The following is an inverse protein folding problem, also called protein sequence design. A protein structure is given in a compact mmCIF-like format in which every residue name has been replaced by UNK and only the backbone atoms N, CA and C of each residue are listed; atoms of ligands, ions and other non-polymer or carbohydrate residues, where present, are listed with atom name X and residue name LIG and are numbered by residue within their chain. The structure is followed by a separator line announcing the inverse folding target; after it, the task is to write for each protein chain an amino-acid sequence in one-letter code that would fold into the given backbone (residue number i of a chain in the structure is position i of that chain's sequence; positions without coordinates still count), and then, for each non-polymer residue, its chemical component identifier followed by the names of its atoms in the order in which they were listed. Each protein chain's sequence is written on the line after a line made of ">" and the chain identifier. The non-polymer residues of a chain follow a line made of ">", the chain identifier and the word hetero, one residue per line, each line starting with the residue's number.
data_IF_767571700449
#
_entry.id   IF_767571700449
#
_cell.length_a   1.000
_cell.length_b   1.000
_cell.length_c   1.000
_cell.angle_alpha   90.00
_cell.angle_beta   90.00
_cell.angle_gamma   90.00
#
_symmetry.space_group_name_H-M   'P 1'
#
loop_
_entity.id
_entity.type
_entity.pdbx_description
1 polymer ?
#
# COMPACT_ATOMS: atom_id res chain seq x y z
N UNK A 1 -20.54 -15.06 -11.03
CA UNK A 1 -19.38 -15.91 -11.69
C UNK A 1 -18.64 -14.72 -12.56
N UNK A 2 -19.88 -14.16 -13.20
CA UNK A 2 -18.99 -12.59 -14.83
C UNK A 2 -18.09 -11.51 -14.27
N UNK A 3 -18.92 -11.44 -13.12
CA UNK A 3 -17.81 -10.41 -12.38
C UNK A 3 -16.30 -10.08 -11.38
N UNK A 4 -16.12 -11.36 -12.10
CA UNK A 4 -14.14 -11.73 -11.13
C UNK A 4 -13.70 -11.96 -13.21
N UNK A 5 -14.08 -12.30 -13.64
CA UNK A 5 -13.79 -12.60 -14.90
C UNK A 5 -12.11 -12.26 -15.77
N UNK A 6 -11.29 -13.14 -15.57
CA UNK A 6 -10.07 -12.11 -15.74
C UNK A 6 -9.14 -11.15 -15.00
N UNK A 7 -9.90 -11.03 -13.84
CA UNK A 7 -9.10 -9.94 -12.77
C UNK A 7 -8.70 -10.49 -11.54
N UNK A 8 -7.77 -10.36 -11.07
CA UNK A 8 -7.07 -10.87 -9.82
C UNK A 8 -8.61 -10.35 -8.63
N UNK A 9 -9.07 -11.04 -7.51
CA UNK A 9 -9.76 -10.83 -6.43
C UNK A 9 -8.69 -10.38 -5.65
N UNK A 10 -9.16 -8.94 -5.13
CA UNK A 10 -8.58 -8.38 -3.97
C UNK A 10 -8.78 -8.89 -2.49
N UNK A 11 -7.99 -8.71 -1.77
CA UNK A 11 -8.36 -9.45 -0.24
C UNK A 11 -9.73 -8.90 0.90
N UNK A 12 -10.18 -7.23 -0.35
CA UNK A 12 -11.33 -6.63 0.17
C UNK A 12 -12.61 -7.17 -0.27
N UNK A 13 -12.70 -7.40 -1.34
CA UNK A 13 -13.24 -7.96 -2.22
C UNK A 13 -13.74 -9.38 -1.94
N UNK A 14 -12.55 -10.40 -1.14
CA UNK A 14 -12.97 -11.94 -1.17
C UNK A 14 -13.78 -11.43 0.45
N UNK A 15 -13.35 -10.46 1.43
CA UNK A 15 -13.64 -10.71 2.58
C UNK A 15 -15.16 -9.67 2.38
N UNK A 16 -15.32 -9.03 1.49
CA UNK A 16 -17.05 -8.13 1.41
C UNK A 16 -17.90 -9.76 0.96
N UNK A 17 -17.49 -10.44 0.46
CA UNK A 17 -18.06 -11.99 -0.67
C UNK A 17 -18.36 -12.49 0.41
N UNK A 18 -17.71 -12.82 1.51
CA UNK A 18 -17.62 -14.25 2.93
C UNK A 18 -18.83 -13.12 3.34
N UNK A 19 -18.73 -12.03 3.55
CA UNK A 19 -19.42 -11.38 4.82
C UNK A 19 -20.94 -11.49 4.48
N UNK A 20 -20.94 -11.08 3.27
CA UNK A 20 -22.48 -10.52 2.31
C UNK A 20 -22.93 -12.41 2.30
N UNK A 21 -22.24 -13.15 1.86
CA UNK A 21 -22.90 -14.98 1.82
C UNK A 21 -22.85 -15.93 3.34
N UNK A 22 -22.31 -15.42 4.18
CA UNK A 22 -21.98 -16.11 5.55
C UNK A 22 -22.97 -16.40 6.07
N UNK A 23 -24.50 -15.48 6.12
CA UNK A 23 -25.53 -15.75 6.96
C UNK A 23 -26.14 -16.59 6.13
N UNK A 24 -26.02 -16.42 4.34
CA UNK A 24 -26.69 -17.99 3.68
C UNK A 24 -26.23 -19.56 4.05
N UNK A 25 -24.64 -19.45 3.65
CA UNK A 25 -24.13 -20.82 4.30
C UNK A 25 -24.55 -21.31 5.46
N UNK A 26 -24.50 -20.44 6.48
CA UNK A 26 -24.89 -20.88 7.81
C UNK A 26 -27.06 -21.64 8.08
N UNK A 27 -27.50 -20.63 6.86
CA UNK A 27 -28.93 -21.52 6.64
C UNK A 27 -28.78 -22.57 5.87
N UNK A 28 -27.60 -22.46 4.84
CA UNK A 28 -27.56 -24.09 4.09
C UNK A 28 -27.05 -24.78 4.73
N UNK A 29 -26.22 -24.80 5.61
CA UNK A 29 -25.67 -25.67 6.28
C UNK A 29 -26.13 -26.24 7.44
N UNK A 30 -27.46 -25.42 8.16
CA UNK A 30 -28.60 -25.59 9.20
C UNK A 30 -29.35 -26.93 8.28
N UNK A 31 -29.93 -26.10 7.10
CA UNK A 31 -30.80 -26.88 6.58
C UNK A 31 -30.30 -28.47 5.62
N UNK A 32 -28.88 -28.24 5.51
CA UNK A 32 -28.48 -29.84 5.19
C UNK A 32 -28.27 -30.81 6.58
N UNK A 33 -28.33 -30.37 7.61
CA UNK A 33 -27.96 -30.71 8.89
C UNK A 33 -29.08 -31.37 8.74
N UNK A 34 -30.79 -30.74 8.84
CA UNK A 34 -31.99 -30.95 9.01
C UNK A 34 -32.59 -32.31 8.70
N UNK A 35 -32.23 -32.44 7.27
CA UNK A 35 -32.64 -32.89 5.83
C UNK A 35 -31.79 -34.35 6.45
N UNK A 36 -30.66 -34.25 6.53
CA UNK A 36 -29.42 -35.34 6.98
C UNK A 36 -30.53 -36.20 8.03
N UNK A 37 -30.94 -35.73 9.14
CA UNK A 37 -31.32 -36.35 10.16
C UNK A 37 -33.30 -36.95 10.01
N UNK A 38 -33.00 -36.18 9.14
CA UNK A 38 -34.28 -37.42 8.49
C UNK A 38 -34.44 -37.96 7.19
N UNK A 39 -33.15 -38.02 6.49
CA UNK A 39 -32.75 -39.26 5.72
C UNK A 39 -32.95 -38.61 4.28
N UNK A 40 -33.14 -37.08 4.12
CA UNK A 40 -33.24 -36.70 2.96
C UNK A 40 -31.95 -35.54 2.21
N UNK A 41 -31.93 -36.48 1.13
CA UNK A 41 -30.58 -36.12 1.00
C UNK A 41 -30.94 -34.69 0.11
N UNK A 42 -30.51 -33.45 0.22
CA UNK A 42 -30.45 -32.35 -0.53
C UNK A 42 -30.03 -32.54 -1.76
N UNK A 43 -30.06 -31.17 -2.45
CA UNK A 43 -29.89 -30.82 -3.57
C UNK A 43 -28.73 -30.93 -3.68
N UNK A 44 -27.64 -31.66 -5.12
CA UNK A 44 -26.61 -31.31 -5.41
C UNK A 44 -26.21 -29.61 -5.07
N UNK A 45 -26.66 -28.69 -5.81
CA UNK A 45 -26.58 -27.14 -5.78
C UNK A 45 -26.66 -26.42 -4.53
N UNK A 46 -27.01 -27.42 -3.19
CA UNK A 46 -26.94 -26.88 -2.10
C UNK A 46 -25.31 -27.05 -1.56
N UNK A 47 -25.37 -28.49 -2.00
CA UNK A 47 -24.20 -29.37 -1.35
C UNK A 47 -22.82 -28.63 -1.87
N UNK A 48 -22.66 -28.21 -3.23
CA UNK A 48 -21.92 -27.66 -3.97
C UNK A 48 -21.79 -26.16 -3.46
N UNK A 49 -23.01 -25.28 -3.00
CA UNK A 49 -22.21 -23.70 -2.66
C UNK A 49 -21.79 -23.95 -1.32
N UNK A 50 -22.23 -24.92 0.09
CA UNK A 50 -21.24 -25.36 0.88
C UNK A 50 -19.69 -25.76 0.77
N UNK A 51 -19.97 -26.66 -0.05
CA UNK A 51 -18.70 -27.31 -0.38
C UNK A 51 -17.58 -26.00 -1.01
N UNK A 52 -18.12 -25.00 -2.20
CA UNK A 52 -17.27 -23.88 -2.56
C UNK A 52 -17.17 -23.28 -1.45
N UNK A 53 -17.94 -22.52 -0.77
CA UNK A 53 -18.03 -21.70 0.21
C UNK A 53 -16.90 -22.15 1.42
N UNK A 54 -16.96 -23.33 1.60
CA UNK A 54 -16.02 -23.52 2.73
C UNK A 54 -14.67 -23.57 2.49
N UNK A 55 -13.73 -23.72 0.77
CA UNK A 55 -13.51 -23.41 -0.04
C UNK A 55 -12.57 -21.93 -0.58
N UNK A 56 -13.76 -21.07 -0.11
CA UNK A 56 -13.77 -19.93 -1.00
C UNK A 56 -11.93 -19.09 -0.95
N UNK A 57 -11.22 -19.57 0.04
CA UNK A 57 -9.69 -18.84 -0.17
C UNK A 57 -8.77 -19.70 -0.63
N UNK A 58 -9.24 -21.06 -1.05
CA UNK A 58 -8.61 -21.76 -2.11
C UNK A 58 -8.59 -21.36 -3.12
N UNK A 59 -10.03 -21.09 -3.38
CA UNK A 59 -10.40 -20.73 -4.99
C UNK A 59 -9.88 -19.57 -5.51
N UNK A 60 -9.98 -18.84 -4.37
CA UNK A 60 -9.73 -17.91 -4.72
C UNK A 60 -8.16 -17.47 -5.05
N UNK A 61 -7.26 -18.29 -3.98
CA UNK A 61 -6.17 -17.61 -4.23
C UNK A 61 -5.38 -18.70 -5.79
N UNK A 62 -6.01 -20.69 -6.13
CA UNK A 62 -6.76 -20.52 -7.20
C UNK A 62 -6.53 -20.18 -8.75
N UNK A 63 -7.60 -19.41 -8.54
CA UNK A 63 -8.32 -17.68 -9.71
C UNK A 63 -6.86 -17.05 -9.88
N UNK A 64 -6.43 -16.06 -8.74
CA UNK A 64 -5.60 -15.42 -8.95
C UNK A 64 -4.51 -15.80 -9.47
N UNK A 65 -3.35 -17.07 -8.88
CA UNK A 65 -2.27 -17.84 -9.75
C UNK A 65 -2.49 -18.23 -10.67
N UNK A 66 -3.81 -18.15 -11.51
CA UNK A 66 -3.88 -18.60 -12.95
C UNK A 66 -4.16 -17.07 -14.02
N UNK A 67 -4.59 -16.03 -13.05
CA UNK A 67 -4.36 -14.78 -13.33
C UNK A 67 -3.03 -14.18 -14.01
N UNK A 68 -2.22 -14.60 -12.23
CA UNK A 68 -0.44 -14.05 -12.25
C UNK A 68 -0.09 -14.91 -13.40
N UNK A 69 0.02 -15.56 -13.53
CA UNK A 69 0.57 -17.03 -14.49
C UNK A 69 0.64 -16.72 -15.79
N UNK A 70 -0.85 -15.70 -16.60
CA UNK A 70 -1.60 -15.66 -17.41
C UNK A 70 -0.28 -14.03 -18.33
N UNK A 71 -0.62 -13.26 -16.83
CA UNK A 71 -0.25 -12.20 -16.81
C UNK A 71 1.55 -11.75 -17.59
N UNK A 72 2.22 -12.97 -16.54
CA UNK A 72 3.46 -13.23 -16.61
C UNK A 72 4.05 -13.52 -17.99
N UNK A 73 3.01 -14.71 -18.59
CA UNK A 73 3.43 -15.01 -20.07
C UNK A 73 3.17 -14.35 -20.73
N UNK A 74 2.02 -13.14 -20.77
CA UNK A 74 1.59 -12.42 -21.78
C UNK A 74 2.43 -11.67 -22.00
N UNK A 75 3.14 -10.94 -20.80
CA UNK A 75 3.68 -9.67 -21.00
C UNK A 75 5.11 -10.32 -20.77
N UNK A 76 5.72 -11.37 -20.50
CA UNK A 76 7.55 -11.67 -20.91
C UNK A 76 8.23 -10.85 -21.68
N UNK A 77 8.03 -10.75 -22.81
CA UNK A 77 8.68 -9.75 -23.66
C UNK A 77 9.00 -8.04 -22.69
N UNK A 78 7.85 -7.75 -22.41
CA UNK A 78 7.81 -6.83 -21.41
C UNK A 78 9.22 -6.92 -20.52
N UNK A 79 8.90 -7.81 -19.31
CA UNK A 79 9.50 -8.10 -18.19
C UNK A 79 10.76 -8.49 -19.02
N UNK A 80 11.28 -8.56 -20.08
CA UNK A 80 12.51 -9.30 -20.20
C UNK A 80 13.31 -7.57 -20.50
N UNK A 81 12.82 -6.87 -21.19
CA UNK A 81 12.79 -5.32 -22.34
C UNK A 81 12.84 -4.56 -21.55
N UNK A 82 12.01 -4.37 -20.51
CA UNK A 82 11.78 -2.97 -19.57
C UNK A 82 12.92 -2.08 -18.95
N UNK A 83 13.63 -2.87 -18.48
CA UNK A 83 15.07 -2.36 -17.75
C UNK A 83 16.11 -2.83 -18.46
N UNK A 84 17.36 -1.89 -18.03
CA UNK A 84 18.83 -2.74 -18.61
C UNK A 84 18.80 -3.57 -18.03
N UNK A 85 18.53 -4.53 -16.96
CA UNK A 85 18.52 -5.89 -16.91
C UNK A 85 17.11 -6.27 -16.50
N UNK A 86 17.22 -7.77 -17.14
CA UNK A 86 15.78 -8.60 -16.65
C UNK A 86 15.50 -8.50 -15.58
N UNK A 87 14.24 -8.21 -15.32
CA UNK A 87 13.69 -8.70 -13.94
C UNK A 87 13.48 -9.76 -13.79
N UNK A 88 13.67 -10.46 -12.18
CA UNK A 88 13.40 -11.94 -11.50
C UNK A 88 11.91 -12.34 -11.27
N UNK A 89 11.61 -13.43 -11.62
CA UNK A 89 10.29 -14.28 -11.30
C UNK A 89 9.52 -13.49 -10.00
N UNK A 90 9.95 -12.96 -9.29
CA UNK A 90 9.08 -12.73 -7.96
C UNK A 90 8.98 -11.30 -8.11
N UNK A 91 10.55 -10.21 -8.78
CA UNK A 91 10.11 -8.89 -8.71
C UNK A 91 9.10 -8.83 -10.38
N UNK A 92 8.75 -9.70 -11.07
CA UNK A 92 7.57 -10.16 -12.10
C UNK A 92 5.98 -9.77 -11.40
N UNK A 93 6.47 -11.16 -10.40
CA UNK A 93 5.17 -11.61 -9.76
C UNK A 93 4.40 -9.99 -8.96
N UNK A 94 5.51 -9.41 -8.54
CA UNK A 94 5.07 -8.49 -7.35
C UNK A 94 4.69 -7.22 -8.33
N UNK A 95 5.02 -7.17 -9.85
CA UNK A 95 4.52 -5.87 -10.41
C UNK A 95 3.19 -6.48 -11.11
N UNK A 96 3.33 -7.06 -11.72
CA UNK A 96 1.53 -7.65 -12.12
C UNK A 96 0.53 -8.03 -10.80
N UNK A 97 1.06 -8.32 -9.12
CA UNK A 97 -0.09 -8.57 -8.30
C UNK A 97 -0.48 -7.08 -8.28
N UNK A 98 -2.23 -7.22 -8.41
CA UNK A 98 -3.07 -5.91 -8.42
C UNK A 98 -4.00 -5.99 -7.16
N UNK A 99 -3.18 -5.84 -5.95
CA UNK A 99 -4.00 -5.68 -4.65
C UNK A 99 -4.24 -4.40 -4.33
N UNK A 100 -4.80 -3.92 -3.33
CA UNK A 100 -4.98 -2.54 -3.06
C UNK A 100 -3.51 -2.58 -2.15
N UNK A 101 -3.18 -3.00 -1.39
CA UNK A 101 -2.38 -2.50 -0.51
C UNK A 101 -1.54 -4.29 -1.34
N UNK A 102 -0.12 -3.74 -1.51
CA UNK A 102 0.79 -4.48 -1.43
C UNK A 102 2.40 -4.16 -0.62
N UNK A 103 2.63 -5.21 -0.22
CA UNK A 103 3.93 -4.96 0.67
C UNK A 103 4.88 -5.49 -0.01
N UNK A 104 6.11 -5.09 -0.25
CA UNK A 104 7.55 -6.04 -0.77
C UNK A 104 8.54 -5.78 -0.05
N UNK A 105 8.92 -6.70 0.82
CA UNK A 105 9.91 -6.99 1.51
C UNK A 105 11.29 -7.39 0.60
N UNK A 106 12.31 -6.96 0.89
CA UNK A 106 13.35 -7.56 0.28
C UNK A 106 15.04 -6.92 0.83
N UNK A 107 15.94 -7.52 1.15
CA UNK A 107 17.37 -7.14 1.35
C UNK A 107 18.00 -6.27 0.52
N UNK A 108 19.02 -5.55 1.27
CA UNK A 108 19.86 -4.37 0.32
C UNK A 108 19.99 -4.81 -0.80
N UNK A 109 20.64 -4.32 -1.54
CA UNK A 109 20.86 -5.02 -3.03
C UNK A 109 20.20 -5.87 -3.79
N UNK A 110 18.72 -5.83 -3.30
CA UNK A 110 18.01 -6.79 -4.45
C UNK A 110 17.21 -6.46 -5.31
N UNK A 111 17.29 -5.33 -5.99
CA UNK A 111 16.37 -4.76 -6.85
C UNK A 111 15.51 -4.21 -6.35
N UNK A 112 15.14 -3.35 -5.52
CA UNK A 112 14.04 -3.03 -4.97
C UNK A 112 13.53 -2.08 -5.73
N UNK A 113 14.48 -0.92 -6.01
CA UNK A 113 14.36 -0.04 -7.41
C UNK A 113 13.77 -0.17 -8.69
N UNK A 114 14.39 -1.55 -8.82
CA UNK A 114 14.44 -2.00 -10.18
C UNK A 114 12.84 -2.68 -10.27
N UNK A 115 12.32 -2.98 -9.30
CA UNK A 115 10.88 -3.57 -9.25
C UNK A 115 9.88 -2.17 -9.20
N UNK A 116 10.56 -1.12 -8.44
CA UNK A 116 9.32 -0.53 -8.54
C UNK A 116 9.49 0.27 -10.09
N UNK A 117 10.19 1.04 -10.27
CA UNK A 117 10.38 0.69 -12.25
C UNK A 117 9.90 0.10 -12.79
N UNK A 118 10.08 -0.98 -12.59
CA UNK A 118 8.81 -1.83 -13.73
C UNK A 118 7.76 -1.93 -13.49
N UNK A 119 6.71 -1.57 -11.85
CA UNK A 119 5.67 -1.57 -11.62
C UNK A 119 5.20 -0.20 -12.28
N UNK A 120 5.95 1.27 -12.25
CA UNK A 120 5.43 1.79 -13.17
C UNK A 120 5.59 2.30 -14.47
N UNK A 121 6.89 1.35 -15.25
CA UNK A 121 6.34 1.17 -16.40
C UNK A 121 5.30 0.53 -16.76
N UNK A 122 5.17 -0.58 -15.99
CA UNK A 122 3.78 -1.46 -16.30
C UNK A 122 2.84 -0.94 -16.64
N UNK A 123 2.57 -0.48 -15.53
CA UNK A 123 1.91 0.77 -14.85
C UNK A 123 1.40 1.68 -16.34
N UNK A 124 1.98 1.98 -16.65
CA UNK A 124 2.18 3.43 -17.88
C UNK A 124 1.96 2.69 -19.36
N UNK A 125 2.71 1.76 -19.60
CA UNK A 125 3.06 1.28 -20.91
C UNK A 125 2.10 0.49 -21.22
N UNK A 126 1.89 -0.81 -20.27
CA UNK A 126 0.79 -1.80 -20.59
C UNK A 126 -0.54 -1.51 -19.96
N UNK A 127 -0.71 -1.11 -18.52
CA UNK A 127 -2.34 -0.70 -18.23
C UNK A 127 -2.53 0.62 -18.83
N UNK A 128 -1.51 1.42 -19.19
CA UNK A 128 -1.91 2.70 -19.91
C UNK A 128 -2.57 3.70 -19.05
N UNK A 129 -2.32 3.35 -17.50
CA UNK A 129 -2.19 4.34 -16.36
C UNK A 129 -1.58 5.99 -16.83
N UNK A 130 -2.21 7.33 -16.39
CA UNK A 130 -1.03 8.63 -16.60
C UNK A 130 -0.51 8.90 -15.75
N UNK A 131 0.34 9.00 -16.16
CA UNK A 131 1.81 8.92 -15.32
C UNK A 131 1.28 10.23 -14.26
N UNK A 132 0.27 11.00 -14.41
CA UNK A 132 -0.26 11.98 -13.20
C UNK A 132 -0.78 11.57 -12.29
N UNK A 133 -1.51 10.29 -12.41
CA UNK A 133 -1.90 9.65 -11.47
C UNK A 133 -1.52 8.18 -10.88
N UNK A 134 0.20 8.61 -10.90
CA UNK A 134 1.26 7.69 -10.05
C UNK A 134 1.51 8.50 -9.18
N UNK A 135 1.46 8.55 -7.90
CA UNK A 135 2.39 9.23 -6.78
C UNK A 135 3.61 7.84 -6.55
N UNK A 136 5.05 9.01 -6.27
CA UNK A 136 6.07 8.05 -5.97
C UNK A 136 6.68 8.70 -4.71
N UNK A 137 6.73 8.30 -3.28
CA UNK A 137 7.43 8.81 -2.86
C UNK A 137 8.66 8.07 -1.76
N UNK A 138 9.27 8.42 -1.54
CA UNK A 138 10.59 8.29 -0.50
C UNK A 138 11.18 9.31 0.43
N UNK A 139 11.60 7.94 1.22
CA UNK A 139 11.97 8.93 2.70
C UNK A 139 13.49 10.40 2.04
N UNK A 140 14.18 10.15 0.90
CA UNK A 140 15.09 11.15 1.11
C UNK A 140 15.09 11.98 -0.45
N UNK A 141 15.35 13.21 -0.75
CA UNK A 141 15.46 13.91 -1.84
C UNK A 141 16.64 13.35 -2.35
N UNK A 142 17.35 12.26 -2.32
CA UNK A 142 18.60 12.28 -3.36
C UNK A 142 17.71 10.84 -3.54
N UNK A 143 16.45 10.20 -2.94
CA UNK A 143 16.21 8.90 -3.67
C UNK A 143 14.90 9.29 -4.03
N UNK A 144 14.52 10.17 -3.76
CA UNK A 144 13.54 10.72 -5.05
C UNK A 144 13.81 10.95 -6.15
N UNK A 145 14.83 12.15 -6.23
CA UNK A 145 15.67 12.02 -7.12
C UNK A 145 15.96 11.03 -8.06
N UNK A 146 16.56 9.87 -7.21
CA UNK A 146 17.23 8.66 -8.18
C UNK A 146 16.31 8.32 -8.81
N UNK A 147 14.69 7.76 -8.42
CA UNK A 147 13.71 7.36 -9.15
C UNK A 147 13.14 7.71 -9.88
N UNK A 148 13.12 9.37 -10.14
CA UNK A 148 12.72 9.83 -11.17
C UNK A 148 13.40 10.01 -12.55
N UNK A 149 14.79 10.10 -12.13
CA UNK A 149 15.95 9.61 -13.51
C UNK A 149 15.93 7.92 -13.91
N UNK A 150 15.58 7.63 -12.91
CA UNK A 150 15.62 5.95 -13.89
C UNK A 150 14.23 5.67 -13.50
N UNK A 151 13.26 6.49 -13.60
CA UNK A 151 11.73 6.08 -14.40
C UNK A 151 12.03 6.50 -16.42
N UNK A 152 12.35 7.73 -16.22
CA UNK A 152 13.21 8.75 -17.52
C UNK A 152 11.14 9.00 -18.16
N UNK A 153 10.38 8.98 -17.49
CA UNK A 153 8.57 9.13 -17.83
C UNK A 153 8.91 10.45 -17.67
N UNK A 154 8.34 11.36 -18.42
CA UNK A 154 7.52 12.48 -18.92
C UNK A 154 6.60 12.99 -17.85
N UNK A 155 6.48 13.70 -16.67
CA UNK A 155 5.56 14.22 -16.23
C UNK A 155 5.26 13.42 -14.87
N UNK A 156 6.01 12.34 -14.96
CA UNK A 156 6.15 11.68 -13.92
C UNK A 156 7.70 12.21 -12.85
N UNK A 157 7.45 11.86 -11.32
CA UNK A 157 8.48 12.67 -10.72
C UNK A 157 8.10 12.19 -9.27
N UNK A 158 9.40 11.58 -8.25
CA UNK A 158 9.30 11.62 -6.94
C UNK A 158 9.37 12.58 -5.98
N UNK A 159 8.97 12.37 -4.54
CA UNK A 159 8.48 13.22 -3.83
C UNK A 159 8.84 13.03 -2.51
N UNK A 160 9.18 13.64 -1.39
CA UNK A 160 9.35 13.44 -0.34
C UNK A 160 8.25 13.52 0.50
N UNK A 161 7.82 13.30 1.67
CA UNK A 161 6.83 13.40 2.29
C UNK A 161 6.70 14.89 2.84
N UNK A 162 7.96 15.73 3.25
CA UNK A 162 7.67 16.48 3.23
C UNK A 162 7.58 17.63 1.94
N UNK A 163 8.00 17.28 0.84
CA UNK A 163 7.73 18.26 -0.29
C UNK A 163 6.47 18.09 -0.56
N UNK A 164 5.63 16.65 -0.56
CA UNK A 164 4.53 16.55 -0.63
C UNK A 164 3.64 17.33 0.09
N UNK A 165 3.86 17.22 1.14
CA UNK A 165 3.17 18.22 2.45
C UNK A 165 2.84 19.42 1.98
N UNK A 166 4.15 20.20 1.55
CA UNK A 166 4.14 21.64 1.46
C UNK A 166 3.71 21.89 -0.08
N UNK A 167 3.24 20.85 -1.22
CA UNK A 167 2.82 21.50 -2.27
C UNK A 167 1.48 21.04 -1.72
N UNK A 168 0.95 20.47 -1.04
CA UNK A 168 -0.63 20.21 -0.61
C UNK A 168 -1.47 21.22 0.13
N UNK A 169 -0.15 21.82 1.12
CA UNK A 169 -0.80 23.17 2.22
C UNK A 169 -0.80 24.83 0.89
N UNK A 170 0.03 24.29 -0.28
CA UNK A 170 0.38 25.73 -1.01
C UNK A 170 -0.77 25.60 -1.93
N UNK A 171 -1.67 24.41 -2.44
CA UNK A 171 -2.45 24.23 -3.07
C UNK A 171 -3.86 24.63 -2.79
N UNK A 172 -4.04 24.04 -1.13
CA UNK A 172 -5.11 24.60 -0.39
C UNK A 172 -5.07 25.85 -0.22
N UNK A 173 -3.73 26.42 0.45
CA UNK A 173 -4.11 27.91 1.34
C UNK A 173 -4.11 28.83 -0.04
N UNK A 174 -3.60 28.54 -1.65
CA UNK A 174 -3.06 29.46 -2.50
C UNK A 174 -1.33 29.96 -1.89
N UNK A 175 -0.94 29.82 -1.09
CA UNK A 175 0.37 30.37 -0.80
C UNK A 175 1.22 29.17 -0.31
N UNK A 176 2.34 29.05 -1.01
CA UNK A 176 3.68 27.94 -0.43
C UNK A 176 4.10 28.42 0.68
N UNK A 177 4.52 27.59 1.92
CA UNK A 177 4.40 27.78 3.07
C UNK A 177 6.21 27.92 3.26
N UNK A 178 6.01 29.16 4.05
CA UNK A 178 7.85 29.20 4.18
C UNK A 178 8.49 28.17 4.94
N UNK A 179 9.45 27.89 4.83
CA UNK A 179 10.46 26.81 5.78
C UNK A 179 11.24 27.64 6.80
N UNK A 180 10.83 27.57 7.71
CA UNK A 180 11.86 28.70 8.76
C UNK A 180 13.27 27.96 8.61
N UNK A 181 14.35 28.12 7.94
CA UNK A 181 15.58 27.33 8.09
C UNK A 181 16.44 27.65 9.36
N UNK A 182 16.57 28.84 10.32
CA UNK A 182 17.17 28.76 11.44
C UNK A 182 16.13 28.42 12.83
N UNK A 183 16.12 27.13 12.70
CA UNK A 183 15.01 26.93 14.09
C UNK A 183 15.78 27.17 15.84
N UNK A 184 17.34 27.34 15.02
CA UNK A 184 17.99 27.37 16.86
C UNK A 184 17.45 28.86 16.99
N UNK A 185 17.45 29.90 16.32
CA UNK A 185 17.27 31.41 16.70
C UNK A 185 16.17 31.70 17.15
N UNK A 186 15.00 30.83 16.41
CA UNK A 186 13.16 31.00 16.16
C UNK A 186 13.43 30.38 17.92
N UNK A 187 13.69 29.33 17.81
CA UNK A 187 13.26 28.49 19.42
C UNK A 187 13.97 29.28 20.40
N UNK A 188 15.14 29.91 20.63
CA UNK A 188 15.17 31.10 21.45
C UNK A 188 14.89 32.25 21.83
N UNK A 189 14.15 32.70 20.70
CA UNK A 189 12.80 33.58 20.61
C UNK A 189 11.76 33.22 21.49
N UNK A 190 10.90 32.16 21.30
CA UNK A 190 10.21 31.72 21.54
C UNK A 190 10.28 31.27 22.85
N UNK A 191 11.73 30.71 23.09
CA UNK A 191 12.58 30.21 24.90
C UNK A 191 11.75 31.47 25.49
N UNK A 192 12.53 32.73 25.03
CA UNK A 192 12.68 33.62 25.96
C UNK A 192 11.14 34.89 26.11
N UNK A 193 10.47 34.75 25.25
CA UNK A 193 9.38 34.88 24.69
C UNK A 193 8.04 34.26 26.21
N UNK A 194 8.83 32.87 26.22
CA UNK A 194 7.67 31.76 27.10
C UNK A 194 8.46 32.11 28.50
N UNK A 195 9.74 32.42 28.90
CA UNK A 195 9.71 32.91 30.06
C UNK A 195 9.29 34.08 31.09
N UNK A 196 8.82 34.74 30.36
CA UNK A 196 7.83 35.96 30.74
C UNK A 196 6.87 35.28 31.22
N UNK A 197 6.20 34.19 30.92
CA UNK A 197 4.80 33.58 31.43
C UNK A 197 5.28 32.81 32.68
N UNK A 198 4.66 33.71 34.39
CA UNK A 198 5.16 33.24 35.55
C UNK A 198 5.09 31.09 35.82
N UNK A 199 3.88 31.06 35.03
CA UNK A 199 3.73 29.85 35.30
C UNK A 199 4.67 28.56 34.97
N UNK A 200 5.37 29.27 32.96
CA UNK A 200 6.23 28.80 32.49
C UNK A 200 7.89 28.78 33.21
N UNK A 201 7.98 29.87 33.95
CA UNK A 201 9.15 30.08 34.60
C UNK A 201 9.26 29.29 35.28
N UNK A 202 8.47 29.16 36.29
CA UNK A 202 8.47 28.13 37.43
C UNK A 202 8.25 26.63 36.95
N UNK A 203 7.68 25.84 36.25
CA UNK A 203 8.23 25.05 35.70
C UNK A 203 9.58 24.63 35.28
N UNK A 204 9.81 25.54 34.58
CA UNK A 204 11.51 25.55 34.19
C UNK A 204 12.02 25.32 35.54
N UNK A 205 12.41 25.88 36.45
CA UNK A 205 13.08 26.51 37.66
C UNK A 205 12.96 25.10 38.34
N UNK A 206 11.73 24.51 38.42
CA UNK A 206 11.61 23.37 39.04
C UNK A 206 12.31 21.92 38.19
N UNK A 207 12.16 22.38 37.17
CA UNK A 207 13.04 20.76 36.21
C UNK A 207 14.60 20.99 36.74
N UNK A 208 14.86 22.38 36.07
CA UNK A 208 16.22 22.63 36.29
C UNK A 208 16.78 22.34 37.94
N UNK A 209 16.07 22.38 39.16
CA UNK A 209 16.20 21.73 40.57
C UNK A 209 16.31 20.39 40.26
N UNK A 210 15.08 19.88 39.93
CA UNK A 210 14.57 18.40 39.88
C UNK A 210 15.56 17.23 39.54
N UNK A 211 16.23 17.73 38.06
CA UNK A 211 17.06 16.92 37.13
C UNK A 211 18.35 17.19 36.80
N UNK A 212 18.64 18.49 36.83
CA UNK A 212 19.78 19.26 36.67
C UNK A 212 20.72 19.33 37.82
N UNK A 213 20.41 19.66 39.36
CA UNK A 213 20.79 19.69 40.28
C UNK A 213 21.90 18.23 40.48
N UNK A 214 23.23 17.94 40.37
CA UNK A 214 23.76 17.29 41.40
C UNK A 214 23.39 16.77 42.62
N UNK A 215 22.27 15.37 43.09
CA UNK A 215 22.26 14.87 44.51
C UNK A 215 23.62 15.14 45.45
N UNK A 216 23.68 16.18 46.04
CA UNK A 216 24.70 16.73 47.21
C UNK A 216 24.84 14.98 47.79
#
# INVERSE_FOLDING_TARGET
>A
NSTFSGKIISATQEKDFVNHYKPHFQEAYSLVKKLEAFNITPSETIFKFISDFGAINRLVKQHNEGIITFLLDTHKEFFDHCLKYPLDKQQRRSIVSEEENCLVVSSAGSGKTSSIVGKVKYLTEIKKINPQNILLISYTNKAAAELTERMGIAGLRGYTFHKLALDIIGQTTGQKPSIYENTDALFVKIYHELLNDKKFKKSVIEYFIDYQTPEK
#
